data_IF_106480472294
#
_entry.id   IF_106480472294
#
_cell.length_a   1.000
_cell.length_b   1.000
_cell.length_c   1.000
_cell.angle_alpha   90.00
_cell.angle_beta   90.00
_cell.angle_gamma   90.00
#
_symmetry.space_group_name_H-M   'P 1'
#
loop_
_entity.id
_entity.type
_entity.pdbx_description
1 polymer ?
#
# COMPACT_ATOMS: atom_id res chain seq x y z
N UNK A 1 -13.04 -21.83 0.25
CA UNK A 1 -13.24 -20.55 0.63
C UNK A 1 -12.48 -19.78 1.47
N UNK A 2 -11.77 -19.23 1.22
CA UNK A 2 -10.72 -18.50 1.72
C UNK A 2 -11.55 -16.78 2.03
N UNK A 3 -12.30 -16.59 2.65
CA UNK A 3 -12.76 -14.94 3.47
C UNK A 3 -12.34 -14.87 4.82
N UNK A 4 -11.11 -14.09 4.96
CA UNK A 4 -10.32 -13.91 5.65
C UNK A 4 -10.06 -12.41 5.66
N UNK A 5 -11.23 -11.64 6.04
CA UNK A 5 -11.05 -10.28 6.67
C UNK A 5 -10.53 -9.21 6.00
N UNK A 6 -10.75 -8.37 5.16
CA UNK A 6 -9.70 -7.49 4.60
C UNK A 6 -10.25 -5.96 5.67
N UNK A 7 -9.43 -5.92 6.85
CA UNK A 7 -9.77 -4.99 7.68
C UNK A 7 -9.85 -3.31 7.30
N UNK A 8 -10.59 -2.89 6.88
CA UNK A 8 -10.73 -1.78 6.84
C UNK A 8 -10.86 -1.13 8.10
N UNK A 9 -8.83 -0.74 7.96
CA UNK A 9 -9.00 0.49 9.41
C UNK A 9 -9.26 1.44 9.28
N UNK A 10 -9.93 2.35 9.59
CA UNK A 10 -10.15 3.43 9.80
C UNK A 10 -9.43 4.77 9.14
N UNK A 11 -9.41 5.33 8.31
CA UNK A 11 -8.87 6.71 8.37
C UNK A 11 -8.58 7.41 6.88
N UNK A 12 -9.01 8.38 6.59
CA UNK A 12 -9.03 9.26 5.46
C UNK A 12 -10.28 8.42 4.24
N UNK A 13 -11.36 9.42 4.08
CA UNK A 13 -11.87 9.10 2.95
C UNK A 13 -11.14 9.82 1.75
N UNK A 14 -9.98 9.24 1.15
CA UNK A 14 -9.39 9.35 -0.11
C UNK A 14 -10.09 8.15 -1.23
N UNK A 15 -11.47 9.07 -1.15
CA UNK A 15 -11.87 8.49 -2.21
C UNK A 15 -12.03 8.14 -3.96
N UNK A 16 -10.47 8.26 -4.00
CA UNK A 16 -10.66 7.92 -5.45
C UNK A 16 -9.21 6.93 -5.75
N UNK A 17 -8.69 6.43 -4.91
CA UNK A 17 -7.41 5.61 -4.99
C UNK A 17 -7.72 4.24 -5.51
N UNK A 18 -7.12 3.77 -6.42
CA UNK A 18 -7.21 2.29 -6.93
C UNK A 18 -5.92 1.60 -6.55
N UNK A 19 -6.50 0.46 -6.27
CA UNK A 19 -4.92 -0.81 -5.38
C UNK A 19 -4.56 -1.20 -6.45
N UNK A 20 -3.84 -1.70 -6.94
CA UNK A 20 -3.55 -2.89 -7.68
C UNK A 20 -2.41 -4.19 -7.29
N UNK A 21 -2.87 -5.31 -7.39
CA UNK A 21 -2.39 -6.43 -6.75
C UNK A 21 -2.85 -7.89 -7.67
N UNK A 22 -0.99 -8.29 -8.00
CA UNK A 22 -0.54 -9.04 -9.11
C UNK A 22 0.11 -10.23 -8.91
N UNK A 23 -0.02 -11.35 -8.86
CA UNK A 23 0.64 -12.11 -7.72
C UNK A 23 1.83 -12.68 -9.06
N UNK A 24 2.84 -13.76 -8.46
CA UNK A 24 3.80 -14.04 -9.31
C UNK A 24 3.40 -14.89 -9.97
N UNK A 25 2.50 -16.36 -10.10
CA UNK A 25 1.16 -16.68 -10.94
C UNK A 25 0.90 -16.00 -12.13
N UNK A 26 1.10 -14.72 -11.38
CA UNK A 26 0.03 -14.24 -12.84
C UNK A 26 0.97 -13.18 -13.65
N UNK A 27 2.14 -12.62 -13.26
CA UNK A 27 2.79 -12.05 -14.24
C UNK A 27 3.61 -12.25 -14.96
N UNK A 28 4.31 -12.40 -16.33
CA UNK A 28 4.64 -12.44 -16.80
C UNK A 28 6.17 -12.80 -16.66
N UNK A 29 7.00 -12.40 -15.29
CA UNK A 29 8.27 -12.51 -14.82
C UNK A 29 8.34 -12.85 -13.81
N UNK A 30 7.14 -13.53 -13.35
CA UNK A 30 7.38 -14.29 -11.68
C UNK A 30 7.43 -13.33 -10.82
N UNK A 31 7.44 -11.67 -10.72
CA UNK A 31 7.15 -10.63 -9.69
C UNK A 31 5.76 -10.57 -8.86
N UNK A 32 5.85 -10.40 -7.78
CA UNK A 32 5.02 -9.77 -7.23
C UNK A 32 4.31 -8.25 -7.51
N UNK A 33 3.54 -7.99 -7.69
CA UNK A 33 3.39 -6.21 -7.91
C UNK A 33 2.57 -6.03 -6.50
N UNK A 34 2.17 -4.62 -6.23
CA UNK A 34 1.36 -4.16 -5.20
C UNK A 34 1.52 -2.72 -5.64
N UNK A 35 0.81 -2.03 -6.18
CA UNK A 35 0.64 -0.57 -6.72
C UNK A 35 -0.87 0.13 -6.32
N UNK A 36 -0.78 1.54 -5.70
CA UNK A 36 -1.64 2.36 -5.66
C UNK A 36 -1.31 3.82 -6.36
N UNK A 37 -3.06 4.15 -6.79
CA UNK A 37 -2.54 5.48 -7.66
C UNK A 37 -3.12 6.33 -6.17
N UNK A 38 -2.72 7.21 -6.48
CA UNK A 38 -2.73 8.39 -5.19
C UNK A 38 -3.46 9.39 -6.12
N UNK A 39 -4.24 9.28 -5.90
CA UNK A 39 -5.28 10.72 -6.81
C UNK A 39 -5.57 11.52 -5.47
N UNK A 40 -4.59 12.62 -5.81
CA UNK A 40 -4.48 14.20 -5.00
C UNK A 40 -4.27 15.09 -5.72
N UNK A 41 -4.91 16.31 -5.25
CA UNK A 41 -5.28 17.45 -6.55
C UNK A 41 -3.80 17.84 -6.21
N UNK A 42 -3.51 19.01 -8.00
CA UNK A 42 -2.45 19.25 -8.78
C UNK A 42 -1.35 20.03 -7.72
N UNK A 43 -1.34 20.26 -6.46
CA UNK A 43 -0.69 20.98 -5.01
C UNK A 43 0.43 19.94 -4.59
N UNK A 44 0.08 18.58 -4.70
CA UNK A 44 1.16 17.74 -4.31
C UNK A 44 2.55 17.57 -5.20
N UNK A 45 3.74 17.30 -4.70
CA UNK A 45 4.50 16.89 -5.47
C UNK A 45 4.88 15.37 -5.00
N UNK A 46 5.08 14.19 -5.74
CA UNK A 46 5.95 12.98 -5.28
C UNK A 46 7.03 13.27 -4.61
N UNK A 47 7.26 12.43 -3.17
CA UNK A 47 8.92 12.59 -3.01
C UNK A 47 8.96 11.35 -2.45
N UNK A 48 9.95 10.70 -3.03
CA UNK A 48 10.82 9.91 -2.77
C UNK A 48 12.07 9.12 -1.73
N UNK A 49 11.59 9.13 -0.92
CA UNK A 49 12.78 9.49 0.39
C UNK A 49 13.17 7.68 1.13
N UNK A 50 14.13 7.20 1.11
CA UNK A 50 14.99 6.16 2.06
C UNK A 50 14.92 6.83 3.44
N UNK A 51 14.14 5.82 4.41
CA UNK A 51 14.33 6.14 5.60
C UNK A 51 14.92 4.98 6.44
N UNK A 52 16.59 5.08 7.06
CA UNK A 52 16.92 4.34 7.71
C UNK A 52 15.95 3.71 9.12
N UNK A 53 16.27 2.23 9.11
CA UNK A 53 15.63 1.31 10.28
C UNK A 53 15.65 2.23 11.51
N UNK A 54 13.98 2.53 12.07
CA UNK A 54 14.35 3.27 13.41
C UNK A 54 14.50 2.06 14.37
N UNK A 55 14.88 2.22 15.62
CA UNK A 55 14.53 1.22 16.81
C UNK A 55 13.41 1.59 17.30
N UNK A 56 12.60 0.80 16.88
CA UNK A 56 11.13 0.93 17.83
C UNK A 56 11.00 -0.09 19.20
N UNK A 57 10.76 0.07 20.29
CA UNK A 57 10.33 -0.59 21.25
C UNK A 57 9.34 -1.30 21.16
N UNK A 58 9.79 -2.60 21.66
CA UNK A 58 8.73 -4.14 21.52
C UNK A 58 7.28 -3.65 22.12
N UNK A 59 6.72 -2.60 22.34
CA UNK A 59 5.52 -2.32 23.06
C UNK A 59 4.99 -1.36 22.53
N UNK A 60 4.48 -1.93 21.40
CA UNK A 60 3.27 -1.57 20.70
C UNK A 60 2.51 -2.69 20.14
N UNK A 61 1.28 -2.77 21.36
CA UNK A 61 0.39 -3.49 21.25
C UNK A 61 -0.76 -3.30 21.15
#
# INVERSE_FOLDING_TARGET
>A
MLAGSMVIGSGVSANACCGLYVGSQQSENGSTYVGRSEDIGKLYDKVFEVRPAADHAQTAI
#
